data_IF_153540279005
#
_entry.id   IF_153540279005
#
_cell.length_a   1.000
_cell.length_b   1.000
_cell.length_c   1.000
_cell.angle_alpha   90.00
_cell.angle_beta   90.00
_cell.angle_gamma   90.00
#
_symmetry.space_group_name_H-M   'P 1'
#
loop_
_entity.id
_entity.type
_entity.pdbx_description
1 polymer ?
#
# COMPACT_ATOMS: atom_id res chain seq x y z
N UNK A 1 2.33 3.82 25.93
CA UNK A 1 3.85 3.39 24.99
C UNK A 1 3.71 2.39 24.75
N UNK A 2 2.47 1.15 24.91
CA UNK A 2 2.07 -0.18 24.55
C UNK A 2 1.57 -0.68 23.14
N UNK A 3 1.08 0.62 22.65
CA UNK A 3 0.27 0.18 21.69
C UNK A 3 1.18 0.03 20.69
N UNK A 4 1.91 1.03 19.78
CA UNK A 4 2.96 0.36 19.08
C UNK A 4 3.74 -0.74 18.68
N UNK A 5 4.13 -1.59 19.67
CA UNK A 5 4.49 -2.56 19.94
C UNK A 5 3.56 -4.09 19.42
N UNK A 6 2.53 -3.69 19.99
CA UNK A 6 1.29 -4.90 20.02
C UNK A 6 0.99 -4.64 18.25
N UNK A 7 0.69 -3.14 17.92
CA UNK A 7 0.83 -3.03 16.46
C UNK A 7 1.68 -3.47 15.66
N UNK A 8 3.25 -3.76 16.08
CA UNK A 8 3.99 -4.54 15.22
C UNK A 8 4.22 -5.82 15.14
N UNK A 9 3.96 -6.39 16.63
CA UNK A 9 4.33 -7.92 16.80
C UNK A 9 2.60 -8.62 16.15
N UNK A 10 1.60 -7.83 15.45
CA UNK A 10 0.09 -8.24 14.55
C UNK A 10 0.94 -7.97 13.81
N UNK A 11 1.38 -6.91 12.97
CA UNK A 11 2.12 -7.06 11.37
C UNK A 11 3.32 -8.36 11.27
N UNK A 12 3.71 -8.78 12.19
CA UNK A 12 5.15 -9.57 12.00
C UNK A 12 4.48 -11.08 12.00
N UNK A 13 3.22 -11.23 12.46
CA UNK A 13 2.13 -12.17 12.90
C UNK A 13 1.95 -12.80 11.44
N UNK A 14 1.49 -11.54 10.78
CA UNK A 14 0.22 -11.51 9.57
C UNK A 14 1.23 -11.65 8.19
N UNK A 15 2.60 -11.13 8.76
CA UNK A 15 3.50 -11.37 6.79
C UNK A 15 3.33 -12.30 6.48
N UNK A 16 3.54 -13.57 7.23
CA UNK A 16 4.04 -15.18 6.45
C UNK A 16 3.02 -15.64 5.98
N UNK A 17 1.63 -15.37 6.27
CA UNK A 17 1.19 -15.79 5.63
C UNK A 17 0.01 -14.90 4.34
N UNK A 18 0.98 -13.95 4.63
CA UNK A 18 0.26 -13.14 3.16
C UNK A 18 1.54 -13.22 2.55
N UNK A 19 2.94 -13.35 2.53
CA UNK A 19 4.18 -13.73 1.84
C UNK A 19 3.69 -15.26 1.03
N UNK A 20 3.03 -16.40 1.99
CA UNK A 20 2.58 -17.57 1.30
C UNK A 20 1.12 -17.58 0.64
N UNK A 21 0.16 -15.71 0.58
CA UNK A 21 -0.98 -16.22 -0.29
C UNK A 21 -0.32 -15.30 -1.53
N UNK A 22 0.20 -14.73 -1.94
CA UNK A 22 0.68 -14.04 -3.27
C UNK A 22 1.78 -14.61 -3.62
N UNK A 23 2.63 -15.66 -2.73
CA UNK A 23 3.40 -16.61 -3.73
C UNK A 23 2.27 -17.90 -4.55
N UNK A 24 1.06 -18.59 -4.11
CA UNK A 24 0.35 -19.18 -4.20
C UNK A 24 -0.78 -18.28 -5.37
N UNK A 25 -0.90 -17.16 -5.05
CA UNK A 25 -1.76 -16.17 -6.38
C UNK A 25 -1.02 -15.92 -7.63
N UNK A 26 0.35 -16.26 -7.78
CA UNK A 26 1.14 -16.40 -8.53
C UNK A 26 1.29 -17.50 -8.74
N UNK A 27 1.00 -18.74 -8.85
CA UNK A 27 1.49 -20.17 -9.06
C UNK A 27 2.80 -20.18 -8.99
N UNK A 28 3.45 -19.52 -7.95
CA UNK A 28 4.83 -20.34 -7.77
C UNK A 28 5.05 -21.11 -6.66
N UNK A 29 5.98 -21.85 -7.09
CA UNK A 29 6.50 -22.85 -5.80
C UNK A 29 7.68 -22.33 -5.23
N UNK A 30 7.85 -22.88 -3.96
CA UNK A 30 8.75 -22.28 -2.88
C UNK A 30 10.03 -22.25 -3.48
N UNK A 31 10.84 -23.93 -4.30
CA UNK A 31 11.73 -23.52 -5.33
C UNK A 31 12.04 -22.65 -6.26
N UNK A 32 11.13 -22.07 -6.60
CA UNK A 32 11.33 -21.18 -7.75
C UNK A 32 10.96 -19.99 -7.24
N UNK A 33 10.64 -19.20 -5.70
CA UNK A 33 11.23 -18.26 -5.05
C UNK A 33 12.59 -18.16 -4.71
N UNK A 34 13.05 -19.74 -4.25
CA UNK A 34 14.43 -19.79 -3.54
C UNK A 34 15.32 -19.38 -4.96
N UNK A 35 15.42 -19.97 -6.20
CA UNK A 35 16.21 -19.43 -7.14
C UNK A 35 16.49 -18.18 -8.35
N UNK A 36 15.03 -17.11 -7.08
CA UNK A 36 15.06 -15.91 -7.75
C UNK A 36 15.57 -15.19 -6.46
N UNK A 37 15.54 -15.62 -5.42
CA UNK A 37 15.95 -14.97 -4.34
C UNK A 37 17.35 -15.14 -3.76
N UNK A 38 17.65 -16.05 -4.18
CA UNK A 38 19.10 -17.29 -3.10
C UNK A 38 18.41 -17.37 -1.58
N UNK A 39 17.14 -17.24 -1.05
CA UNK A 39 17.19 -17.64 -0.09
C UNK A 39 17.03 -19.06 0.29
N UNK A 40 17.14 -19.79 1.31
CA UNK A 40 17.15 -21.15 1.21
C UNK A 40 15.72 -21.32 1.22
N UNK A 41 14.84 -22.65 1.20
CA UNK A 41 13.78 -23.31 1.01
C UNK A 41 13.19 -23.26 2.79
N UNK A 42 13.89 -23.77 3.12
CA UNK A 42 14.03 -23.88 4.68
C UNK A 42 13.48 -22.45 5.10
N UNK A 43 14.15 -21.52 4.38
CA UNK A 43 14.32 -20.06 5.70
C UNK A 43 12.90 -19.58 4.42
N UNK A 44 12.22 -19.69 3.65
CA UNK A 44 11.22 -19.37 3.33
C UNK A 44 9.94 -19.78 3.89
N UNK A 45 9.68 -20.98 3.95
CA UNK A 45 9.12 -22.16 4.36
C UNK A 45 8.81 -21.62 6.31
N UNK A 46 9.90 -21.38 7.01
CA UNK A 46 9.57 -21.00 8.42
C UNK A 46 9.26 -19.61 8.44
N UNK A 47 9.78 -18.57 7.26
CA UNK A 47 8.96 -17.19 7.18
C UNK A 47 7.22 -17.58 6.59
N UNK A 48 7.09 -18.08 5.67
CA UNK A 48 5.82 -17.87 5.70
C UNK A 48 4.68 -18.60 6.67
N UNK A 49 5.19 -19.48 7.54
CA UNK A 49 4.44 -20.17 8.41
C UNK A 49 4.92 -19.42 9.56
N UNK A 50 5.26 -17.91 10.03
CA UNK A 50 5.73 -17.34 10.90
C UNK A 50 6.85 -17.92 12.26
N UNK A 51 7.90 -18.84 11.72
CA UNK A 51 8.80 -19.21 12.46
C UNK A 51 10.00 -18.53 12.64
N UNK A 52 9.78 -17.75 11.61
CA UNK A 52 11.38 -17.15 11.61
C UNK A 52 10.90 -15.64 11.40
N UNK A 53 11.15 -14.50 12.31
CA UNK A 53 11.45 -13.24 11.83
C UNK A 53 11.82 -12.66 10.65
N UNK A 54 11.22 -11.97 9.87
CA UNK A 54 11.75 -11.11 8.73
C UNK A 54 12.90 -9.88 9.37
N UNK A 55 13.77 -10.21 8.45
CA UNK A 55 14.52 -8.88 8.28
C UNK A 55 14.26 -8.24 6.76
N UNK A 56 14.84 -7.28 6.69
CA UNK A 56 14.08 -5.68 5.85
C UNK A 56 14.97 -7.00 4.47
N UNK A 57 16.65 -7.48 4.90
CA UNK A 57 17.35 -8.11 3.48
C UNK A 57 16.65 -9.23 3.23
N UNK A 58 15.35 -9.76 4.03
CA UNK A 58 15.35 -10.96 2.91
C UNK A 58 13.76 -10.97 3.02
N UNK A 59 13.13 -9.85 3.02
CA UNK A 59 11.76 -8.80 2.70
C UNK A 59 11.83 -8.44 1.58
N UNK A 60 12.92 -7.53 1.09
CA UNK A 60 13.23 -6.84 -0.27
C UNK A 60 13.27 -7.73 -1.06
N UNK A 61 14.05 -8.78 -1.28
CA UNK A 61 14.17 -9.32 -2.48
C UNK A 61 12.84 -10.21 -2.73
N UNK A 62 12.07 -10.57 -1.83
CA UNK A 62 10.49 -11.26 -1.84
C UNK A 62 9.86 -10.63 -2.24
N UNK A 63 9.46 -9.09 -2.10
CA UNK A 63 8.61 -8.47 -2.47
C UNK A 63 9.29 -8.32 -4.11
N UNK A 64 10.34 -7.86 -4.40
CA UNK A 64 10.26 -7.24 -5.80
C UNK A 64 10.11 -8.85 -6.44
N UNK A 65 10.93 -10.24 -6.42
CA UNK A 65 9.96 -11.16 -6.61
C UNK A 65 8.46 -11.54 -7.17
N UNK A 66 7.65 -11.20 -5.72
CA UNK A 66 6.41 -11.18 -5.67
C UNK A 66 5.69 -9.54 -6.42
N UNK A 67 6.53 -8.76 -7.53
CA UNK A 67 6.39 -7.83 -7.66
C UNK A 67 5.13 -7.08 -7.20
N UNK A 68 5.16 -7.33 -5.51
CA UNK A 68 4.01 -6.50 -4.85
C UNK A 68 5.23 -5.02 -3.72
N UNK A 69 4.73 -4.29 -3.85
CA UNK A 69 5.07 -3.43 -2.79
C UNK A 69 5.49 -3.78 -1.03
N UNK A 70 6.63 -3.32 -0.43
CA UNK A 70 6.77 -3.81 0.78
C UNK A 70 5.93 -3.54 1.47
N UNK A 71 5.55 -2.32 1.55
CA UNK A 71 4.29 -1.69 2.08
C UNK A 71 2.86 -2.88 2.35
N UNK A 72 2.55 -3.60 1.40
CA UNK A 72 1.41 -4.01 1.22
C UNK A 72 1.71 -5.47 1.91
N UNK A 73 2.64 -5.79 2.21
CA UNK A 73 3.59 -7.26 3.01
C UNK A 73 3.32 -6.96 4.29
N UNK A 74 3.28 -5.74 4.49
CA UNK A 74 3.05 -5.40 6.12
C UNK A 74 2.00 -4.47 6.76
N UNK A 75 0.87 -4.95 5.43
CA UNK A 75 -0.46 -4.50 5.65
C UNK A 75 -0.67 -2.92 5.94
N UNK A 76 0.01 -2.51 5.05
CA UNK A 76 0.06 -1.10 4.47
C UNK A 76 -1.48 -1.13 3.33
N UNK A 77 -2.45 -0.69 3.65
CA UNK A 77 -3.15 0.15 1.93
C UNK A 77 -2.12 0.44 1.34
N UNK A 78 -1.99 -0.47 0.15
CA UNK A 78 -1.44 -0.66 -0.92
C UNK A 78 -0.85 0.89 -1.50
N UNK A 79 -0.32 1.02 -1.42
CA UNK A 79 0.80 2.58 -2.08
C UNK A 79 0.38 2.38 -4.05
N UNK A 80 -0.71 2.45 -3.93
CA UNK A 80 -1.64 3.58 -5.01
C UNK A 80 -1.41 4.87 -4.73
N UNK A 81 -1.33 5.14 -3.75
CA UNK A 81 -1.67 6.53 -3.35
C UNK A 81 -0.69 6.90 -1.69
N UNK A 82 0.43 7.12 -2.87
CA UNK A 82 1.16 8.32 -2.34
C UNK A 82 0.72 9.95 -2.78
N UNK A 83 -0.44 9.65 -3.65
CA UNK A 83 -1.12 10.93 -3.59
C UNK A 83 -1.78 11.48 -2.19
N UNK A 84 -1.18 12.44 -1.75
CA UNK A 84 -1.66 13.17 -0.60
C UNK A 84 -2.75 13.39 -0.55
N UNK A 85 -3.77 12.67 0.31
CA UNK A 85 -5.38 12.56 0.13
C UNK A 85 -5.85 13.79 0.96
N UNK A 86 -5.42 14.63 0.41
CA UNK A 86 -5.69 16.48 0.44
C UNK A 86 -7.46 16.19 0.43
N UNK A 87 -8.20 15.96 1.71
CA UNK A 87 -9.62 16.27 1.29
C UNK A 87 -9.44 17.61 1.04
N UNK A 88 -10.30 17.98 -0.03
CA UNK A 88 -11.52 19.33 0.09
C UNK A 88 -11.48 19.80 0.83
N UNK A 89 -11.89 21.14 1.19
CA UNK A 89 -12.74 21.51 1.88
C UNK A 89 -13.46 23.05 1.81
N UNK A 90 -14.55 22.97 1.89
CA UNK A 90 -15.31 24.56 1.50
C UNK A 90 -15.26 25.38 2.34
N UNK A 91 -14.71 26.58 2.38
CA UNK A 91 -14.44 27.45 3.32
C UNK A 91 -14.74 28.84 3.05
N UNK A 92 -15.60 29.48 3.47
CA UNK A 92 -16.07 31.26 3.01
C UNK A 92 -16.52 30.82 1.10
N UNK A 93 -17.30 30.04 1.02
CA UNK A 93 -17.49 30.21 -0.05
C UNK A 93 -16.45 29.44 -1.30
N UNK A 94 -14.86 29.46 -1.07
CA UNK A 94 -13.88 28.46 -1.98
C UNK A 94 -13.70 27.21 -1.52
N UNK A 95 -13.57 26.45 -2.51
CA UNK A 95 -12.79 25.32 -2.31
C UNK A 95 -11.30 25.60 -2.12
N UNK A 96 -10.36 24.87 -0.79
CA UNK A 96 -9.57 24.77 -0.39
C UNK A 96 -8.90 23.40 -0.32
N UNK A 97 -8.05 23.19 -0.83
CA UNK A 97 -7.12 21.75 -0.71
C UNK A 97 -5.90 22.20 -0.44
N UNK A 98 -5.82 21.95 0.86
CA UNK A 98 -4.41 21.62 1.65
C UNK A 98 -3.44 20.96 0.56
N UNK A 99 -2.11 21.06 0.47
CA UNK A 99 -1.15 20.46 -0.27
C UNK A 99 0.22 19.93 0.55
N UNK A 100 0.63 20.45 1.74
CA UNK A 100 1.31 20.72 2.81
C UNK A 100 0.50 19.81 4.16
N UNK A 101 0.99 18.83 4.74
CA UNK A 101 0.69 18.61 6.06
C UNK A 101 0.49 19.20 6.96
N UNK A 102 -0.29 19.01 8.39
CA UNK A 102 -0.11 20.28 9.26
C UNK A 102 0.53 20.05 9.86
N UNK A 103 1.84 19.34 10.05
CA UNK A 103 3.19 19.56 11.05
C UNK A 103 4.12 20.12 10.05
N UNK A 104 4.08 20.59 9.00
CA UNK A 104 5.10 21.28 8.23
C UNK A 104 4.84 22.87 8.82
N UNK A 105 6.15 23.53 8.68
CA UNK A 105 6.27 25.46 9.56
C UNK A 105 5.63 26.12 8.66
N UNK A 106 5.76 25.57 7.32
CA UNK A 106 4.80 26.45 5.63
C UNK A 106 3.81 25.36 5.28
N UNK A 107 2.38 26.43 5.00
CA UNK A 107 1.20 25.23 4.64
C UNK A 107 0.83 25.96 3.48
N UNK A 108 1.27 25.23 2.33
CA UNK A 108 0.37 25.61 0.58
C UNK A 108 -0.35 25.45 0.14
N UNK A 109 -1.47 25.55 0.20
CA UNK A 109 -3.03 25.74 -0.35
C UNK A 109 -3.63 25.69 -1.72
N UNK A 110 -3.55 25.05 -2.82
CA UNK A 110 -4.90 25.34 -3.49
C UNK A 110 -6.24 26.03 -3.33
N UNK A 111 -6.54 26.69 -3.81
CA UNK A 111 -7.92 27.74 -3.13
C UNK A 111 -8.38 27.84 -5.02
N UNK A 112 -9.32 26.95 -5.14
CA UNK A 112 -10.21 28.05 -6.36
C UNK A 112 -11.35 28.76 -6.15
N UNK A 113 -11.59 30.08 -6.13
CA UNK A 113 -12.03 30.85 -6.41
C UNK A 113 -13.16 31.17 -7.61
N UNK A 114 -14.23 30.90 -7.98
CA UNK A 114 -15.22 30.65 -8.84
C UNK A 114 -15.53 32.70 -8.72
N UNK A 115 -15.78 33.57 -10.24
CA UNK A 115 -15.65 34.51 -10.20
C UNK A 115 -17.14 35.44 -9.65
N UNK A 116 -18.31 34.25 -9.62
CA UNK A 116 -19.63 34.55 -9.26
C UNK A 116 -19.82 34.37 -8.28
N UNK A 117 -18.54 34.54 -7.21
CA UNK A 117 -19.11 33.93 -5.33
C UNK A 117 -19.61 32.59 -4.93
N UNK A 118 -20.12 31.74 -5.96
CA UNK A 118 -20.60 30.63 -5.88
C UNK A 118 -20.07 29.49 -5.67
N UNK A 119 -20.20 29.16 -4.85
CA UNK A 119 -19.17 27.18 -4.06
C UNK A 119 -18.65 26.73 -5.09
N UNK A 120 -18.02 26.12 -5.60
CA UNK A 120 -18.02 25.25 -6.77
C UNK A 120 -17.74 23.79 -5.38
N UNK A 121 -19.43 22.78 -6.14
CA UNK A 121 -19.37 21.69 -5.86
C UNK A 121 -18.00 20.66 -5.60
N UNK A 122 -17.59 20.35 -4.20
CA UNK A 122 -16.58 19.31 -4.53
C UNK A 122 -17.01 17.57 -5.14
N UNK A 123 -16.49 17.61 -6.43
CA UNK A 123 -16.90 16.22 -7.03
C UNK A 123 -15.23 15.28 -7.25
N UNK A 124 -15.60 14.53 -6.17
CA UNK A 124 -14.83 13.50 -6.65
C UNK A 124 -14.50 13.08 -8.07
N UNK A 125 -13.73 12.93 -8.53
CA UNK A 125 -13.09 12.18 -9.97
C UNK A 125 -13.56 10.20 -9.15
N UNK A 126 -14.82 10.12 -9.37
CA UNK A 126 -14.76 8.97 -9.04
C UNK A 126 -13.29 7.87 -9.82
N UNK A 127 -12.50 6.90 -9.18
CA UNK A 127 -11.82 6.16 -9.90
C UNK A 127 -12.74 5.32 -10.96
N UNK A 128 -12.25 5.07 -12.04
CA UNK A 128 -13.03 4.60 -13.22
C UNK A 128 -12.65 3.07 -12.40
N UNK A 129 -13.14 2.13 -11.97
CA UNK A 129 -13.10 0.74 -11.68
C UNK A 129 -12.09 0.17 -12.96
N UNK A 130 -10.70 0.00 -12.58
CA UNK A 130 -9.86 -0.49 -13.49
C UNK A 130 -10.38 -2.15 -13.85
N UNK A 131 -10.89 -2.61 -15.08
CA UNK A 131 -11.57 -3.62 -15.70
C UNK A 131 -10.32 -4.98 -14.47
N UNK A 132 -10.79 -5.58 -14.00
CA UNK A 132 -10.86 -6.80 -13.70
C UNK A 132 -10.56 -7.87 -14.74
N UNK A 133 -9.49 -7.64 -15.52
CA UNK A 133 -9.10 -8.91 -16.34
C UNK A 133 -9.07 -10.58 -14.99
N UNK A 134 -10.23 -11.19 -15.39
CA UNK A 134 -10.57 -12.63 -15.41
C UNK A 134 -9.30 -13.64 -15.76
N UNK A 135 -8.83 -14.27 -15.39
CA UNK A 135 -7.69 -15.54 -15.73
C UNK A 135 -8.83 -16.19 -17.11
N UNK A 136 -9.48 -16.03 -18.13
CA UNK A 136 -9.69 -16.22 -18.51
C UNK A 136 -10.05 -15.98 -19.97
N UNK A 137 -9.44 -15.44 -20.97
CA UNK A 137 -9.27 -14.39 -21.89
C UNK A 137 -10.17 -13.47 -22.87
N UNK A 138 -10.41 -12.76 -22.98
CA UNK A 138 -10.65 -11.45 -24.12
C UNK A 138 -11.45 -12.29 -25.68
N UNK A 139 -12.61 -12.40 -25.81
CA UNK A 139 -12.79 -13.02 -27.19
C UNK A 139 -13.24 -11.47 -27.81
#
# INVERSE_FOLDING_TARGET
MTSTAAGTARILEELGPRLRSVREQRGLTLDAVVRKTGVSTSTLSRLENGRRRPSLDLLLPLALVHRVDPDTLVGGQGTGEHRIRMRPRVIRSRVVVPLTGRTAGAHIRKITVRPDGSVSELRTIRAVRGCTCSPGGCA
#
